data_IF_675177886362
#
_entry.id   IF_675177886362
#
_cell.length_a   1.000
_cell.length_b   1.000
_cell.length_c   1.000
_cell.angle_alpha   90.00
_cell.angle_beta   90.00
_cell.angle_gamma   90.00
#
_symmetry.space_group_name_H-M   'P 1'
#
loop_
_entity.id
_entity.type
_entity.pdbx_description
1 polymer ?
#
# COMPACT_ATOMS: atom_id res chain seq x y z
N UNK A 1 -17.68 2.53 -17.16
CA UNK A 1 -16.79 3.37 -17.07
C UNK A 1 -16.07 3.68 -15.77
N UNK A 2 -14.83 3.06 -15.33
CA UNK A 2 -14.18 3.58 -14.04
C UNK A 2 -13.22 4.93 -14.13
N UNK A 3 -14.16 5.79 -13.95
CA UNK A 3 -12.88 7.24 -14.19
C UNK A 3 -11.82 7.17 -13.17
N UNK A 4 -10.81 6.72 -13.70
CA UNK A 4 -9.76 6.83 -13.05
C UNK A 4 -9.46 7.71 -12.38
N UNK A 5 -9.86 8.06 -10.98
CA UNK A 5 -9.86 9.23 -10.16
C UNK A 5 -8.70 9.63 -9.58
N UNK A 6 -7.49 9.20 -10.04
CA UNK A 6 -6.19 9.34 -9.87
C UNK A 6 -6.08 10.14 -11.24
N UNK A 7 -6.34 10.42 -12.22
CA UNK A 7 -5.94 11.17 -13.60
C UNK A 7 -6.42 12.45 -13.27
N UNK A 8 -7.50 12.61 -12.39
CA UNK A 8 -7.87 13.76 -12.04
C UNK A 8 -6.84 14.75 -11.45
N UNK A 9 -6.44 16.33 -12.18
CA UNK A 9 -5.62 17.21 -11.69
C UNK A 9 -6.39 17.76 -10.36
N UNK A 10 -7.53 17.97 -10.02
CA UNK A 10 -8.05 18.39 -8.37
C UNK A 10 -7.45 17.10 -7.61
N UNK A 11 -7.96 16.35 -7.61
CA UNK A 11 -7.62 14.83 -7.15
C UNK A 11 -5.69 14.92 -6.78
N UNK A 12 -5.24 14.90 -8.00
CA UNK A 12 -3.53 15.14 -7.55
C UNK A 12 -3.39 16.01 -6.58
N UNK A 13 -3.84 16.91 -6.78
CA UNK A 13 -3.42 18.78 -5.93
C UNK A 13 -3.92 18.42 -4.52
N UNK A 14 -4.90 18.02 -4.43
CA UNK A 14 -5.68 16.82 -3.06
C UNK A 14 -5.06 16.16 -2.18
N UNK A 15 -4.35 15.51 -2.57
CA UNK A 15 -3.49 13.97 -2.25
C UNK A 15 -2.43 14.31 -2.99
N UNK A 16 -1.22 15.30 -2.82
CA UNK A 16 0.06 15.15 -3.17
C UNK A 16 0.71 14.09 -2.50
N UNK A 17 2.31 13.66 -3.22
CA UNK A 17 3.39 12.93 -2.89
C UNK A 17 4.12 13.97 -2.00
N UNK A 18 4.19 13.29 -0.44
CA UNK A 18 4.37 13.70 0.81
C UNK A 18 5.45 12.40 1.26
N UNK A 19 6.70 12.91 1.68
CA UNK A 19 7.55 11.65 2.30
C UNK A 19 7.67 12.57 3.59
N UNK A 20 7.85 11.58 4.89
CA UNK A 20 7.54 11.76 6.07
C UNK A 20 9.09 11.37 6.63
N UNK A 21 9.49 11.59 7.58
CA UNK A 21 10.52 10.60 8.75
C UNK A 21 9.24 9.68 9.15
N UNK A 22 10.76 8.16 9.42
CA UNK A 22 9.93 7.39 9.96
C UNK A 22 8.80 7.55 11.36
N UNK A 23 7.82 7.33 11.45
CA UNK A 23 6.97 7.39 11.94
C UNK A 23 6.63 6.18 13.15
N UNK A 24 6.40 5.57 14.42
CA UNK A 24 6.64 4.53 15.13
C UNK A 24 5.21 3.99 15.32
N UNK A 25 4.29 4.73 15.23
CA UNK A 25 2.77 4.84 15.00
C UNK A 25 2.25 4.11 14.11
N UNK A 26 3.43 3.95 12.72
CA UNK A 26 2.44 3.28 11.87
C UNK A 26 2.83 1.58 12.23
N UNK A 27 3.32 1.32 12.81
CA UNK A 27 3.50 0.01 13.58
C UNK A 27 2.26 -0.38 14.54
N UNK A 28 1.98 0.39 15.17
CA UNK A 28 0.35 0.25 16.07
C UNK A 28 -0.30 0.07 15.14
N UNK A 29 -0.67 1.76 13.86
CA UNK A 29 -1.71 2.14 13.35
C UNK A 29 -2.10 0.30 12.48
N UNK A 30 -1.17 -0.45 11.76
CA UNK A 30 -0.84 -1.85 11.20
C UNK A 30 -1.56 -2.68 11.83
N UNK A 31 -1.01 -2.58 13.56
CA UNK A 31 -1.51 -3.80 14.13
C UNK A 31 -2.85 -3.93 14.46
N UNK A 32 -3.63 -2.37 14.49
CA UNK A 32 -4.64 -1.99 15.02
C UNK A 32 -5.86 -2.18 13.66
N UNK A 33 -5.50 -1.91 12.67
CA UNK A 33 -6.13 -2.36 10.96
C UNK A 33 -6.32 -4.23 11.10
N UNK A 34 -5.04 -4.79 10.93
CA UNK A 34 -4.80 -6.28 11.00
C UNK A 34 -5.60 -6.92 11.69
N UNK A 35 -5.97 -6.19 13.04
CA UNK A 35 -6.99 -6.90 13.69
C UNK A 35 -8.32 -6.90 13.45
N UNK A 36 -8.50 -5.54 13.17
CA UNK A 36 -9.72 -5.36 12.25
C UNK A 36 -10.28 -6.22 11.37
N UNK A 37 -9.22 -6.07 10.15
CA UNK A 37 -9.32 -6.87 8.92
C UNK A 37 -9.12 -8.46 9.63
N UNK A 38 -8.47 -9.36 10.55
CA UNK A 38 -9.01 -10.95 11.24
C UNK A 38 -9.94 -10.80 11.33
N UNK A 39 -10.78 -9.71 12.39
CA UNK A 39 -12.25 -9.50 12.98
C UNK A 39 -13.56 -10.22 12.14
N UNK A 40 -13.36 -9.29 11.52
CA UNK A 40 -14.58 -9.05 10.28
C UNK A 40 -14.53 -9.90 9.12
N UNK A 41 -13.19 -10.92 8.85
CA UNK A 41 -13.14 -11.95 7.88
C UNK A 41 -12.40 -13.19 8.74
N UNK A 42 -13.19 -13.46 9.97
CA UNK A 42 -12.78 -14.75 10.29
C UNK A 42 -13.33 -15.49 9.91
N UNK A 43 -14.37 -15.61 9.36
CA UNK A 43 -14.09 -16.83 8.50
C UNK A 43 -14.09 -17.71 7.39
N UNK A 44 -13.09 -16.28 6.63
CA UNK A 44 -12.12 -16.83 5.61
C UNK A 44 -11.08 -17.03 5.76
N UNK A 45 -10.05 -18.20 4.95
CA UNK A 45 -8.54 -18.16 5.37
C UNK A 45 -7.80 -17.51 4.59
N UNK A 46 -7.20 -16.01 5.52
CA UNK A 46 -6.48 -15.14 5.07
C UNK A 46 -5.20 -15.04 5.72
N UNK A 47 -4.11 -14.45 4.85
CA UNK A 47 -3.40 -13.52 5.95
C UNK A 47 -3.30 -12.54 5.55
N UNK A 48 -2.40 -11.49 6.51
CA UNK A 48 -2.57 -10.30 6.53
C UNK A 48 -1.28 -9.58 6.40
N UNK A 49 -0.22 -8.47 5.47
CA UNK A 49 1.27 -8.75 5.57
C UNK A 49 0.91 -7.03 5.86
N UNK A 50 2.30 -6.39 6.43
CA UNK A 50 2.65 -5.05 6.31
C UNK A 50 3.79 -4.83 5.46
N UNK A 51 3.28 -4.43 4.30
CA UNK A 51 4.30 -3.90 3.33
C UNK A 51 4.70 -2.29 3.20
N UNK A 52 5.46 -2.25 2.36
CA UNK A 52 5.74 -1.08 1.62
C UNK A 52 6.75 0.05 2.96
N UNK A 53 7.15 1.13 2.31
CA UNK A 53 7.75 1.71 3.55
C UNK A 53 7.66 1.75 4.74
N UNK A 54 6.67 2.10 5.49
CA UNK A 54 6.14 2.25 6.81
C UNK A 54 6.12 0.81 7.38
N UNK A 55 6.63 0.06 6.70
CA UNK A 55 6.76 -1.57 7.09
C UNK A 55 8.62 -1.64 7.40
N UNK A 56 9.22 -0.80 7.48
CA UNK A 56 11.19 -0.37 6.95
C UNK A 56 11.62 0.92 8.22
N UNK A 57 11.76 0.17 9.30
CA UNK A 57 12.63 1.35 9.99
C UNK A 57 13.31 2.36 9.61
N UNK A 58 13.40 3.40 10.21
CA UNK A 58 14.02 4.35 9.91
C UNK A 58 14.49 4.88 8.33
N UNK A 59 13.25 5.02 7.56
CA UNK A 59 13.33 5.45 6.15
C UNK A 59 12.56 6.06 6.01
N UNK A 60 12.58 7.48 5.11
CA UNK A 60 11.38 8.35 4.78
C UNK A 60 9.76 7.54 4.14
N UNK A 61 8.93 7.81 3.70
CA UNK A 61 7.94 7.54 3.88
C UNK A 61 6.50 8.03 3.62
N UNK A 62 5.65 7.81 2.41
CA UNK A 62 4.37 8.53 2.67
C UNK A 62 3.28 8.04 3.74
N UNK A 63 2.98 9.00 4.65
CA UNK A 63 2.12 8.64 5.36
C UNK A 63 0.85 7.89 5.45
N UNK A 64 1.00 6.24 4.80
CA UNK A 64 -0.02 5.67 4.27
C UNK A 64 0.88 4.11 4.27
N UNK A 65 -0.26 3.37 5.31
CA UNK A 65 0.27 1.81 5.61
C UNK A 65 -0.13 1.33 4.71
N UNK A 66 0.62 0.84 4.25
CA UNK A 66 0.29 -0.49 2.77
C UNK A 66 0.48 -1.92 3.47
N UNK A 67 -1.07 -2.34 3.16
CA UNK A 67 -1.52 -3.74 3.78
C UNK A 67 -1.41 -4.47 2.46
N UNK A 68 -1.41 -5.78 2.64
CA UNK A 68 -1.25 -6.89 1.79
C UNK A 68 -2.69 -7.72 2.43
N UNK A 69 -3.67 -8.34 1.82
CA UNK A 69 -4.53 -9.29 2.49
C UNK A 69 -4.25 -10.10 1.00
N UNK A 70 -3.72 -11.36 1.67
CA UNK A 70 -3.21 -13.06 0.96
C UNK A 70 -4.94 -14.15 1.29
N UNK A 71 -5.67 -14.01 0.07
CA UNK A 71 -6.57 -15.20 0.28
C UNK A 71 -6.12 -16.43 -0.44
N UNK A 72 -6.31 -17.65 0.49
CA UNK A 72 -6.15 -19.09 0.10
C UNK A 72 -7.09 -19.48 -0.83
N UNK A 73 -8.44 -18.99 -0.83
CA UNK A 73 -9.37 -19.64 -1.11
C UNK A 73 -9.70 -18.52 -2.38
N UNK A 74 -9.81 -18.72 -4.01
CA UNK A 74 -10.29 -18.03 -5.05
C UNK A 74 -11.35 -17.74 -5.09
N UNK A 75 -12.07 -18.42 -4.34
CA UNK A 75 -13.60 -18.27 -4.22
C UNK A 75 -14.13 -17.42 -3.58
N UNK A 76 -13.26 -16.94 -2.05
CA UNK A 76 -13.50 -16.00 -1.15
C UNK A 76 -13.16 -14.66 -1.60
N UNK A 77 -12.52 -14.18 -2.80
CA UNK A 77 -12.05 -12.76 -3.66
C UNK A 77 -12.89 -11.83 -3.56
N UNK A 78 -13.99 -12.28 -4.32
CA UNK A 78 -15.61 -11.33 -4.77
C UNK A 78 -16.04 -11.09 -2.83
N UNK A 79 -16.17 -12.24 -2.29
CA UNK A 79 -16.88 -11.63 -0.88
C UNK A 79 -15.78 -11.09 0.39
N UNK A 80 -14.68 -11.01 0.23
CA UNK A 80 -13.64 -10.47 1.13
C UNK A 80 -14.10 -8.88 0.52
N UNK A 81 -13.72 -8.48 -1.19
CA UNK A 81 -14.50 -7.32 -1.56
C UNK A 81 -15.50 -6.86 -1.14
N UNK A 82 -16.58 -7.75 -1.40
CA UNK A 82 -18.00 -6.94 -0.68
C UNK A 82 -18.30 -6.99 0.53
N UNK A 83 -17.61 -8.09 1.81
CA UNK A 83 -17.52 -7.29 3.10
C UNK A 83 -16.79 -5.75 3.44
N UNK A 84 -15.56 -6.20 3.29
CA UNK A 84 -14.39 -4.58 3.17
C UNK A 84 -15.20 -3.28 2.86
N UNK A 85 -16.00 -3.25 1.90
CA UNK A 85 -16.51 -2.37 0.74
C UNK A 85 -17.71 -1.76 1.39
N UNK A 86 -17.34 -1.95 2.83
CA UNK A 86 -18.68 -1.42 4.02
C UNK A 86 -17.63 -0.21 4.48
N UNK A 87 -16.81 -0.51 4.77
CA UNK A 87 -15.45 0.57 5.14
C UNK A 87 -14.25 0.97 4.44
N UNK A 88 -14.29 0.73 3.42
CA UNK A 88 -13.19 0.60 2.75
C UNK A 88 -13.29 1.13 0.83
N UNK A 89 -13.03 2.23 0.32
CA UNK A 89 -13.61 2.36 -0.62
C UNK A 89 -12.76 1.80 -1.88
N UNK A 90 -13.43 1.00 -2.72
CA UNK A 90 -12.66 0.00 -3.78
C UNK A 90 -12.30 0.76 -4.63
N UNK A 91 -10.98 1.50 -5.37
CA UNK A 91 -10.65 1.69 -6.34
C UNK A 91 -10.46 0.81 -7.79
N UNK A 92 -10.49 -0.02 -7.60
CA UNK A 92 -10.06 -0.93 -8.85
C UNK A 92 -10.08 -2.56 -8.79
N UNK A 93 -10.90 -3.45 -9.05
CA UNK A 93 -10.52 -4.77 -9.38
C UNK A 93 -10.16 -5.19 -10.43
N UNK A 94 -9.49 -6.32 -10.71
CA UNK A 94 -9.10 -7.22 -11.50
C UNK A 94 -9.30 -8.28 -11.28
N UNK A 95 -9.11 -9.80 -12.01
CA UNK A 95 -9.37 -11.22 -11.71
C UNK A 95 -8.71 -11.61 -10.80
N UNK A 96 -7.63 -11.52 -10.21
CA UNK A 96 -6.78 -11.71 -9.25
C UNK A 96 -6.38 -10.90 -8.64
N UNK A 97 -6.73 -9.05 -8.25
CA UNK A 97 -6.13 -8.41 -7.62
C UNK A 97 -7.18 -7.30 -7.64
N UNK A 98 -7.42 -6.75 -6.18
CA UNK A 98 -8.26 -5.59 -5.48
C UNK A 98 -7.48 -4.18 -5.09
N UNK A 99 -7.30 -3.29 -5.17
CA UNK A 99 -7.03 -2.56 -4.16
C UNK A 99 -7.92 -1.13 -3.73
N UNK A 100 -7.91 -1.12 -2.61
CA UNK A 100 -9.12 -0.46 -2.01
C UNK A 100 -8.42 0.31 -0.51
N UNK A 101 -8.99 1.65 -0.48
CA UNK A 101 -8.35 2.38 0.56
C UNK A 101 -9.21 2.64 1.56
N UNK A 102 -8.78 4.10 2.74
CA UNK A 102 -9.16 4.10 3.46
C UNK A 102 -8.56 5.57 4.22
N UNK A 103 -9.04 6.61 4.20
CA UNK A 103 -8.53 7.59 5.10
C UNK A 103 -8.38 9.01 4.32
N UNK A 104 -8.97 8.63 2.45
CA UNK A 104 -9.28 9.92 2.08
C UNK A 104 -10.26 10.75 2.39
N UNK A 105 -9.94 11.85 2.97
CA UNK A 105 -10.94 12.78 3.47
C UNK A 105 -11.68 14.00 2.20
N UNK A 106 -12.49 14.52 2.08
CA UNK A 106 -13.25 15.49 1.46
C UNK A 106 -12.04 16.60 1.20
N UNK A 107 -10.92 16.90 2.02
CA UNK A 107 -10.51 17.84 2.26
C UNK A 107 -9.02 18.09 2.32
N UNK A 108 -8.87 16.34 1.77
CA UNK A 108 -7.45 15.59 2.10
C UNK A 108 -7.11 14.34 2.76
N UNK A 109 -6.18 13.68 2.72
CA UNK A 109 -5.86 13.13 4.16
C UNK A 109 -6.10 13.28 5.45
N UNK A 110 -6.98 11.98 5.87
CA UNK A 110 -7.03 12.01 7.01
C UNK A 110 -5.86 11.89 7.93
N UNK A 111 -6.28 11.77 9.36
CA UNK A 111 -4.58 11.09 10.36
C UNK A 111 -4.31 9.64 9.76
N UNK A 112 -4.71 8.31 9.47
CA UNK A 112 -4.74 7.27 9.44
C UNK A 112 -5.00 7.13 7.80
N UNK A 113 -4.04 6.58 6.80
CA UNK A 113 -4.49 6.57 5.62
C UNK A 113 -4.24 5.09 5.17
N UNK A 114 -4.64 4.40 4.93
CA UNK A 114 -4.84 2.93 4.47
C UNK A 114 -4.54 2.25 2.76
N UNK A 115 -3.80 1.86 2.68
CA UNK A 115 -3.90 0.81 1.16
C UNK A 115 -3.84 -0.04 1.57
N UNK A 116 -5.39 -1.08 1.11
CA UNK A 116 -5.31 -2.51 1.08
C UNK A 116 -5.26 -2.97 -0.09
N UNK A 117 -4.39 -4.07 -0.60
CA UNK A 117 -4.48 -5.08 -1.92
C UNK A 117 -5.02 -6.17 -1.42
N UNK A 118 -5.79 -6.63 -1.90
CA UNK A 118 -6.03 -8.43 -2.04
C UNK A 118 -5.60 -9.05 -3.01
N UNK A 119 -4.74 -9.90 -2.72
CA UNK A 119 -4.15 -10.75 -3.47
C UNK A 119 -4.52 -12.24 -3.27
N UNK A 120 -4.27 -12.74 -4.43
CA UNK A 120 -4.79 -13.99 -4.63
C UNK A 120 -3.30 -15.00 -3.88
N UNK A 121 -3.46 -16.35 -3.51
CA UNK A 121 -2.47 -17.08 -3.11
C UNK A 121 -1.18 -16.90 -3.78
N UNK A 122 -0.12 -16.74 -3.44
CA UNK A 122 1.55 -16.74 -3.99
C UNK A 122 1.88 -15.28 -4.13
N UNK A 123 1.13 -14.24 -4.63
CA UNK A 123 0.70 -12.78 -5.54
C UNK A 123 1.74 -12.04 -3.86
N UNK A 124 2.68 -11.89 -3.86
CA UNK A 124 2.95 -11.18 -2.95
C UNK A 124 4.81 -10.95 -2.36
N UNK A 125 4.91 -10.53 -3.94
CA UNK A 125 6.61 -9.99 -4.32
C UNK A 125 6.63 -9.13 -3.25
N UNK A 126 5.84 -8.04 -3.06
CA UNK A 126 5.94 -6.85 -2.15
C UNK A 126 6.05 -7.16 -0.50
N UNK A 127 5.88 -8.59 -0.41
CA UNK A 127 6.36 -8.97 0.92
C UNK A 127 7.80 -9.67 1.45
N UNK A 128 8.44 -10.26 0.03
CA UNK A 128 9.62 -10.18 -0.66
C UNK A 128 10.53 -9.39 -0.42
N UNK A 129 10.06 -7.88 -1.31
CA UNK A 129 10.83 -6.68 -1.10
C UNK A 129 11.08 -6.02 0.13
N UNK A 130 10.32 -5.94 0.96
CA UNK A 130 9.90 -5.65 2.46
C UNK A 130 11.38 -6.52 2.91
N UNK A 131 11.14 -7.73 2.70
CA UNK A 131 11.91 -8.88 3.41
C UNK A 131 13.68 -8.54 3.26
N UNK A 132 13.93 -8.08 1.85
CA UNK A 132 15.27 -7.83 1.45
C UNK A 132 15.81 -6.15 2.18
N UNK A 133 14.36 -5.30 2.19
CA UNK A 133 14.99 -4.45 2.86
C UNK A 133 15.21 -4.23 4.19
N UNK A 134 14.88 -4.88 4.95
CA UNK A 134 14.94 -5.37 6.63
C UNK A 134 16.22 -5.83 6.78
N UNK A 135 16.51 -6.93 6.10
CA UNK A 135 17.80 -7.68 6.13
C UNK A 135 19.03 -6.68 5.52
N UNK A 136 18.84 -5.44 4.49
CA UNK A 136 20.15 -5.36 3.87
C UNK A 136 19.47 -2.87 4.12
N UNK A 137 19.91 -2.71 5.21
CA UNK A 137 20.00 -1.39 4.89
C UNK A 137 20.50 -0.40 4.03
N UNK A 138 21.69 -1.14 3.23
CA UNK A 138 22.27 0.00 2.35
C UNK A 138 20.95 0.02 1.27
N UNK A 139 20.24 -0.95 0.81
CA UNK A 139 19.48 -0.82 -0.10
C UNK A 139 18.08 -0.44 0.73
N UNK A 140 17.45 -0.45 1.70
CA UNK A 140 16.71 0.66 2.18
C UNK A 140 17.40 1.62 1.93
N UNK A 141 17.80 2.41 1.82
CA UNK A 141 18.88 4.31 2.25
C UNK A 141 18.80 4.09 0.36
N UNK A 142 19.43 3.36 -0.09
CA UNK A 142 19.26 3.54 -1.73
C UNK A 142 17.61 3.36 -2.38
N UNK A 143 16.65 3.01 -1.86
CA UNK A 143 15.31 3.20 -2.41
C UNK A 143 14.84 4.56 -1.64
N UNK A 144 15.36 5.07 0.14
CA UNK A 144 15.07 6.04 0.13
C UNK A 144 15.08 7.24 -0.45
N UNK A 145 16.24 7.14 -1.08
CA UNK A 145 16.97 8.47 -1.81
C UNK A 145 16.50 8.19 -3.14
N UNK A 146 15.90 7.32 -3.46
CA UNK A 146 14.92 7.17 -5.18
C UNK A 146 13.74 7.72 -4.74
N UNK A 147 13.20 7.66 -3.97
CA UNK A 147 11.84 7.91 -3.26
C UNK A 147 12.01 9.29 -3.33
N UNK A 148 13.19 10.58 -2.19
CA UNK A 148 13.25 12.00 -2.36
C UNK A 148 13.15 12.33 -3.72
N UNK A 149 14.14 11.65 -4.76
CA UNK A 149 14.16 12.06 -5.54
C UNK A 149 13.08 11.87 -7.06
N UNK A 150 12.24 10.95 -7.01
CA UNK A 150 11.07 10.59 -7.00
C UNK A 150 9.79 12.09 -6.60
N UNK A 151 9.45 12.28 -5.18
CA UNK A 151 8.98 13.13 -4.49
C UNK A 151 9.28 14.37 -5.33
N UNK A 152 10.62 14.96 -5.59
CA UNK A 152 10.68 16.23 -6.09
C UNK A 152 10.25 16.52 -7.24
N UNK A 153 10.16 15.44 -8.36
CA UNK A 153 10.26 15.55 -9.93
C UNK A 153 8.74 15.12 -9.73
N UNK A 154 8.13 14.16 -8.74
CA UNK A 154 6.36 13.88 -9.26
C UNK A 154 5.71 13.68 -7.92
N UNK A 155 5.85 15.15 -7.79
CA UNK A 155 4.78 15.59 -5.98
C UNK A 155 3.38 14.94 -6.61
N UNK A 156 3.30 15.61 -7.53
CA UNK A 156 1.26 15.69 -7.91
C UNK A 156 0.93 14.88 -9.06
N UNK A 157 2.15 13.45 -9.36
CA UNK A 157 2.46 12.39 -10.46
C UNK A 157 2.53 11.56 -9.92
N UNK A 158 1.28 10.82 -9.34
CA UNK A 158 1.44 9.62 -8.54
C UNK A 158 2.04 8.61 -9.39
N UNK A 159 1.72 8.55 -10.47
CA UNK A 159 1.85 7.04 -11.65
C UNK A 159 3.11 7.21 -11.81
N UNK A 160 3.92 8.36 -12.38
CA UNK A 160 5.29 8.32 -12.54
C UNK A 160 6.05 8.04 -11.11
N UNK A 161 5.79 8.48 -10.24
CA UNK A 161 6.06 8.46 -8.97
C UNK A 161 6.18 6.98 -8.65
N UNK A 162 5.21 6.51 -8.86
CA UNK A 162 5.12 4.49 -8.16
C UNK A 162 5.62 3.82 -9.54
N UNK A 163 5.66 4.72 -10.94
CA UNK A 163 6.86 3.91 -11.90
C UNK A 163 8.18 3.85 -11.62
N UNK A 164 8.81 4.90 -11.09
CA UNK A 164 9.69 5.33 -10.90
C UNK A 164 10.43 4.35 -9.74
N UNK A 165 9.69 3.82 -8.91
CA UNK A 165 10.38 2.40 -8.24
C UNK A 165 10.31 0.90 -8.64
N UNK A 166 9.78 1.15 -9.93
CA UNK A 166 9.54 -0.20 -10.17
C UNK A 166 10.81 -0.78 -10.83
N UNK A 167 11.72 -0.21 -11.18
CA UNK A 167 13.10 -0.88 -11.74
C UNK A 167 13.47 -1.49 -10.65
N UNK A 168 13.75 -0.73 -9.49
CA UNK A 168 14.62 -1.08 -8.23
C UNK A 168 13.55 -2.22 -7.12
N UNK A 169 12.51 -2.04 -7.59
CA UNK A 169 11.73 -3.17 -6.49
C UNK A 169 11.71 -4.49 -7.59
N UNK A 170 11.35 -4.48 -8.84
CA UNK A 170 11.81 -5.50 -9.94
C UNK A 170 13.30 -6.36 -9.81
N UNK A 171 13.94 -6.00 -9.77
CA UNK A 171 16.04 -5.81 -9.70
C UNK A 171 15.77 -6.76 -8.90
N UNK A 172 15.39 -6.04 -7.35
CA UNK A 172 15.64 -6.81 -5.60
C UNK A 172 14.77 -7.96 -5.54
N UNK A 173 13.31 -8.02 -6.11
CA UNK A 173 12.45 -8.84 -5.79
C UNK A 173 12.84 -10.97 -6.36
N UNK A 174 13.66 -10.68 -7.38
CA UNK A 174 14.23 -11.51 -8.12
C UNK A 174 15.15 -12.29 -7.56
N UNK A 175 15.68 -11.90 -6.34
CA UNK A 175 17.44 -12.70 -6.00
C UNK A 175 16.86 -13.36 -4.90
#
# INVERSE_FOLDING_TARGET
>A
METNIFKNKQFKKKYPIELVPFNKEWITWYEEEKNQLLYVLRDISIKVYHIGSTAIPNIYSKNIIDIIIETNDNNSFDNIISILSKEWELRWKEDNRAFLVKGYGPNGFLTKVFHLHIRKKGDIDEVKFKEILLKNPEVARTYEKLKLKLEIKYKYDRESYTNGKTELIDRKSVV
#
